data_IF_318404039305
#
_entry.id   IF_318404039305
#
_cell.length_a   1.000
_cell.length_b   1.000
_cell.length_c   1.000
_cell.angle_alpha   90.00
_cell.angle_beta   90.00
_cell.angle_gamma   90.00
#
_symmetry.space_group_name_H-M   'P 1'
#
loop_
_entity.id
_entity.type
_entity.pdbx_description
1 polymer ?
#
# COMPACT_ATOMS: atom_id res chain seq x y z
N UNK A 1 -18.18 -24.04 0.97
CA UNK A 1 -17.94 -24.32 -0.62
C UNK A 1 -19.34 -24.12 -1.45
N UNK A 2 -20.54 -24.49 -1.25
CA UNK A 2 -21.26 -23.64 -2.07
C UNK A 2 -22.10 -22.21 -2.07
N UNK A 3 -22.17 -21.91 -0.21
CA UNK A 3 -22.37 -20.28 -0.33
C UNK A 3 -20.91 -19.39 -1.05
N UNK A 4 -19.71 -19.82 -0.49
CA UNK A 4 -18.42 -19.09 -1.50
C UNK A 4 -18.44 -18.77 -2.76
N UNK A 5 -18.85 -20.40 -3.62
CA UNK A 5 -19.35 -20.06 -5.00
C UNK A 5 -20.64 -19.00 -5.41
N UNK A 6 -21.43 -18.79 -4.69
CA UNK A 6 -22.66 -17.71 -5.09
C UNK A 6 -22.19 -16.71 -5.10
N UNK A 7 -21.18 -16.14 -3.50
CA UNK A 7 -20.60 -15.20 -3.78
C UNK A 7 -20.01 -14.09 -4.65
N UNK A 8 -19.09 -15.38 -4.80
CA UNK A 8 -18.02 -15.37 -6.10
C UNK A 8 -18.83 -14.88 -7.60
N UNK A 9 -19.54 -15.36 -8.00
CA UNK A 9 -20.60 -15.30 -8.96
C UNK A 9 -21.61 -14.02 -8.49
N UNK A 10 -22.05 -13.67 -7.33
CA UNK A 10 -22.69 -12.11 -7.13
C UNK A 10 -21.35 -11.53 -7.37
N UNK A 11 -20.68 -11.43 -6.91
CA UNK A 11 -19.71 -9.98 -6.64
C UNK A 11 -19.38 -10.01 -8.48
N UNK A 12 -18.85 -10.61 -8.95
CA UNK A 12 -18.43 -10.66 -10.14
C UNK A 12 -19.49 -9.75 -10.95
N UNK A 13 -20.72 -10.18 -10.93
CA UNK A 13 -21.95 -9.77 -11.33
C UNK A 13 -21.92 -8.20 -10.95
N UNK A 14 -22.04 -8.00 -9.64
CA UNK A 14 -22.12 -6.71 -9.15
C UNK A 14 -21.19 -6.16 -9.41
N UNK A 15 -19.50 -5.89 -9.61
CA UNK A 15 -18.44 -5.11 -10.09
C UNK A 15 -18.76 -4.96 -11.58
N UNK A 16 -19.20 -5.99 -12.66
CA UNK A 16 -19.81 -5.30 -14.07
C UNK A 16 -21.10 -4.61 -14.09
N UNK A 17 -21.90 -4.72 -13.16
CA UNK A 17 -23.49 -3.81 -13.02
C UNK A 17 -22.79 -2.39 -12.59
N UNK A 18 -22.07 -2.32 -11.47
CA UNK A 18 -21.47 -1.36 -10.48
C UNK A 18 -20.63 0.08 -11.82
N UNK A 19 -19.91 -1.05 -12.83
CA UNK A 19 -19.08 -0.29 -13.90
C UNK A 19 -19.66 0.16 -15.02
N UNK A 20 -21.07 -0.37 -15.27
CA UNK A 20 -21.70 -0.28 -16.05
C UNK A 20 -22.97 1.45 -15.87
N UNK A 21 -23.03 0.93 -14.68
CA UNK A 21 -23.51 2.45 -14.10
C UNK A 21 -23.07 3.24 -14.04
N UNK A 22 -21.54 3.50 -13.33
CA UNK A 22 -20.88 4.44 -13.44
C UNK A 22 -20.91 5.25 -14.73
N UNK A 23 -20.57 4.32 -15.74
CA UNK A 23 -20.26 4.94 -17.57
C UNK A 23 -21.84 5.27 -17.78
N UNK A 24 -22.65 4.70 -17.17
CA UNK A 24 -23.63 5.23 -17.87
C UNK A 24 -24.43 6.63 -17.21
N UNK A 25 -23.87 6.78 -15.57
CA UNK A 25 -24.09 8.22 -15.40
C UNK A 25 -22.99 9.10 -15.39
N UNK A 26 -21.92 9.10 -16.52
CA UNK A 26 -20.78 9.72 -16.31
C UNK A 26 -19.87 10.03 -14.85
N UNK A 27 -20.11 9.18 -13.94
CA UNK A 27 -19.15 9.42 -13.16
C UNK A 27 -17.78 9.90 -13.14
N UNK A 28 -17.20 10.76 -12.54
CA UNK A 28 -15.67 11.02 -12.95
C UNK A 28 -14.88 11.14 -11.62
N UNK A 29 -14.01 10.88 -11.19
CA UNK A 29 -13.17 9.74 -12.30
C UNK A 29 -13.54 8.59 -12.28
N UNK A 30 -12.85 7.67 -13.26
CA UNK A 30 -13.51 5.99 -13.73
C UNK A 30 -12.38 5.91 -14.42
N UNK A 31 -11.69 4.83 -14.31
CA UNK A 31 -11.06 3.80 -14.50
C UNK A 31 -11.36 3.35 -15.67
N UNK A 32 -11.01 2.83 -16.87
CA UNK A 32 -10.83 2.57 -18.15
C UNK A 32 -11.34 0.94 -17.75
N UNK A 33 -11.54 0.42 -19.32
CA UNK A 33 -12.21 -1.05 -19.30
C UNK A 33 -10.85 -2.13 -19.47
N UNK A 34 -9.69 -1.52 -19.45
CA UNK A 34 -8.40 -2.28 -19.00
C UNK A 34 -8.46 -2.47 -17.72
N UNK A 35 -8.35 -1.16 -16.54
CA UNK A 35 -8.21 -1.80 -15.01
C UNK A 35 -9.06 -2.74 -14.47
N UNK A 36 -10.23 -2.46 -14.78
CA UNK A 36 -11.53 -3.10 -14.35
C UNK A 36 -12.59 -4.36 -15.33
N UNK A 37 -11.67 -4.66 -16.43
CA UNK A 37 -12.10 -5.98 -17.30
C UNK A 37 -11.08 -6.95 -17.23
N UNK A 38 -11.47 -8.34 -17.57
CA UNK A 38 -10.45 -8.95 -18.02
C UNK A 38 -10.21 -9.87 -16.60
N UNK A 39 -9.07 -10.27 -15.84
CA UNK A 39 -9.05 -11.25 -14.65
C UNK A 39 -9.35 -10.24 -13.69
N UNK A 40 -9.20 -8.86 -13.56
CA UNK A 40 -9.84 -7.92 -12.08
C UNK A 40 -10.73 -8.25 -11.44
N UNK A 41 -12.10 -8.81 -11.82
CA UNK A 41 -12.74 -9.03 -10.98
C UNK A 41 -12.90 -10.61 -10.50
N UNK A 42 -11.78 -11.64 -11.26
CA UNK A 42 -11.25 -12.88 -10.59
C UNK A 42 -10.49 -12.85 -9.62
N UNK A 43 -8.88 -11.62 -9.57
CA UNK A 43 -8.49 -11.45 -8.49
C UNK A 43 -9.03 -10.35 -7.28
N UNK A 44 -10.33 -9.40 -7.66
CA UNK A 44 -10.99 -8.79 -6.82
C UNK A 44 -11.53 -10.02 -5.51
N UNK A 45 -12.68 -11.11 -6.60
CA UNK A 45 -13.19 -12.06 -5.62
C UNK A 45 -12.45 -13.04 -4.65
N UNK A 46 -11.43 -13.38 -5.48
CA UNK A 46 -10.08 -14.47 -4.62
C UNK A 46 -9.74 -13.55 -3.25
N UNK A 47 -8.66 -11.97 -3.38
CA UNK A 47 -9.04 -11.03 -2.25
C UNK A 47 -10.06 -10.55 -1.26
N UNK A 48 -11.05 -10.57 -1.67
CA UNK A 48 -12.25 -10.10 -1.24
C UNK A 48 -13.30 -10.96 0.28
N UNK A 49 -13.17 -12.03 -0.63
CA UNK A 49 -13.98 -13.58 -0.36
C UNK A 49 -12.96 -14.64 -0.02
N UNK A 50 -12.16 -14.96 -0.60
CA UNK A 50 -11.31 -16.37 -0.72
C UNK A 50 -10.42 -15.94 0.68
N UNK A 51 -9.39 -15.18 0.34
CA UNK A 51 -8.42 -14.80 1.08
C UNK A 51 -8.92 -14.47 2.95
N UNK A 52 -10.00 -13.67 2.71
CA UNK A 52 -10.99 -12.87 3.84
C UNK A 52 -11.42 -14.55 4.50
N UNK A 53 -11.83 -15.38 4.26
CA UNK A 53 -12.56 -16.74 4.51
C UNK A 53 -11.34 -17.63 5.16
N UNK A 54 -10.14 -17.56 4.21
CA UNK A 54 -8.98 -18.79 4.61
C UNK A 54 -8.16 -17.46 6.03
N UNK A 55 -8.34 -16.34 5.84
CA UNK A 55 -7.52 -15.71 7.12
C UNK A 55 -7.84 -15.83 8.55
N UNK A 56 -9.86 -15.97 8.41
CA UNK A 56 -10.90 -16.05 9.48
C UNK A 56 -10.70 -17.40 9.70
N UNK A 57 -10.47 -18.73 9.08
CA UNK A 57 -10.62 -19.91 9.65
C UNK A 57 -9.34 -20.75 10.16
N UNK A 58 -8.06 -19.66 9.55
CA UNK A 58 -6.77 -19.83 10.37
C UNK A 58 -6.55 -19.38 11.78
N UNK A 59 -7.29 -17.87 11.40
CA UNK A 59 -7.55 -17.22 13.10
C UNK A 59 -8.26 -18.43 14.11
N UNK A 60 -9.49 -18.85 13.70
CA UNK A 60 -10.27 -19.91 14.80
C UNK A 60 -9.05 -20.83 14.94
N UNK A 61 -8.54 -21.16 13.39
CA UNK A 61 -7.71 -22.71 14.26
C UNK A 61 -6.84 -22.01 15.22
N UNK A 62 -5.90 -20.91 15.06
CA UNK A 62 -5.08 -20.22 16.09
C UNK A 62 -5.52 -20.30 17.38
N UNK A 63 -6.84 -19.90 17.73
CA UNK A 63 -7.59 -19.65 18.47
C UNK A 63 -7.51 -20.81 19.57
N UNK A 64 -8.43 -21.86 18.65
CA UNK A 64 -7.96 -23.01 19.62
C UNK A 64 -7.20 -24.03 19.63
N UNK A 65 -5.70 -23.38 18.96
CA UNK A 65 -4.57 -24.47 19.33
C UNK A 65 -3.95 -23.28 20.37
N UNK A 66 -4.39 -22.60 20.84
CA UNK A 66 -4.25 -21.51 22.33
C UNK A 66 -2.91 -21.10 21.65
N UNK A 67 -2.60 -20.39 20.38
CA UNK A 67 -1.45 -19.31 20.21
C UNK A 67 -1.25 -18.39 20.68
N UNK A 68 0.01 -17.66 21.14
CA UNK A 68 0.01 -16.42 22.39
C UNK A 68 -0.45 -15.19 21.45
N UNK A 69 -0.48 -14.73 20.10
CA UNK A 69 -0.95 -13.84 19.39
C UNK A 69 -1.10 -14.10 18.00
N UNK A 70 -1.66 -14.07 17.08
CA UNK A 70 -2.10 -14.12 15.53
C UNK A 70 -2.30 -12.70 15.07
N UNK A 71 -1.60 -12.64 14.18
CA UNK A 71 -1.93 -11.45 13.23
C UNK A 71 -2.14 -12.00 11.65
N UNK A 72 -3.31 -10.85 11.31
CA UNK A 72 -3.50 -11.30 10.14
C UNK A 72 -4.18 -10.19 9.17
N UNK A 73 -3.74 -9.65 8.00
CA UNK A 73 -3.91 -8.94 7.20
C UNK A 73 -4.92 -9.02 6.25
N UNK A 74 -6.08 -8.17 6.20
CA UNK A 74 -7.35 -8.28 5.04
C UNK A 74 -7.29 -7.25 4.06
N UNK A 75 -6.84 -8.03 3.02
CA UNK A 75 -6.20 -7.37 2.07
C UNK A 75 -7.78 -6.56 1.03
N UNK A 76 -8.77 -7.20 0.92
CA UNK A 76 -9.65 -6.70 0.53
C UNK A 76 -10.45 -5.80 0.40
N UNK A 77 -10.05 -4.58 1.54
CA UNK A 77 -10.85 -3.26 1.34
C UNK A 77 -9.85 -2.17 -0.01
N UNK A 78 -8.84 -3.04 0.54
CA UNK A 78 -7.72 -1.94 -0.36
C UNK A 78 -8.77 -2.52 -1.50
N UNK A 79 -7.96 -3.14 -2.30
CA UNK A 79 -8.53 -4.10 -4.04
C UNK A 79 -10.04 -3.39 -4.48
N UNK A 80 -10.86 -3.04 -3.21
CA UNK A 80 -12.26 -3.21 -3.57
C UNK A 80 -12.79 -1.44 -3.63
N UNK A 81 -11.48 -0.21 -3.27
CA UNK A 81 -11.71 0.98 -3.10
C UNK A 81 -10.82 1.45 -4.21
N UNK A 82 -9.72 0.65 -4.42
CA UNK A 82 -8.62 1.73 -5.16
C UNK A 82 -9.34 2.05 -6.43
N UNK A 83 -10.67 1.22 -7.05
CA UNK A 83 -10.69 1.82 -8.33
C UNK A 83 -12.18 2.59 -8.28
N UNK A 84 -12.34 3.09 -7.41
CA UNK A 84 -13.84 3.99 -6.95
C UNK A 84 -13.42 5.28 -6.12
N UNK A 85 -12.02 5.00 -5.33
CA UNK A 85 -12.20 5.96 -3.96
C UNK A 85 -12.99 5.67 -2.81
N UNK A 86 -12.20 6.08 -1.86
CA UNK A 86 -12.71 5.72 -0.39
C UNK A 86 -14.42 6.00 -0.18
N UNK A 87 -14.96 6.47 -0.99
CA UNK A 87 -16.51 7.23 -0.55
C UNK A 87 -17.70 6.28 -1.35
N UNK A 88 -16.49 5.33 -2.13
CA UNK A 88 -18.19 4.78 -3.21
C UNK A 88 -19.04 3.77 -2.03
N UNK A 89 -20.32 3.37 -2.30
CA UNK A 89 -21.17 2.38 -2.15
C UNK A 89 -20.61 0.97 -2.33
N UNK A 90 -19.18 0.74 -2.99
CA UNK A 90 -18.65 -0.35 -3.35
C UNK A 90 -17.88 -0.80 -1.96
N UNK A 91 -17.47 0.45 -1.30
CA UNK A 91 -16.31 0.75 0.08
C UNK A 91 -16.79 0.22 1.37
N UNK A 92 -18.09 0.75 1.27
CA UNK A 92 -18.99 -0.07 2.36
C UNK A 92 -19.36 -0.61 2.61
N UNK A 93 -19.91 -2.24 1.86
CA UNK A 93 -20.00 -3.85 1.52
C UNK A 93 -19.43 -4.30 1.72
N UNK A 94 -17.74 -3.37 1.58
CA UNK A 94 -16.76 -4.37 2.26
C UNK A 94 -16.40 -4.35 3.83
N UNK A 95 -17.03 -3.03 4.23
CA UNK A 95 -16.41 -3.15 5.64
C UNK A 95 -17.53 -3.93 6.26
N UNK A 96 -18.65 -3.90 5.89
CA UNK A 96 -19.64 -4.45 6.49
C UNK A 96 -19.77 -6.15 6.48
N UNK A 97 -19.16 -6.45 5.65
CA UNK A 97 -18.37 -8.18 5.62
C UNK A 97 -17.49 -8.27 6.38
N UNK A 98 -16.70 -7.35 6.52
CA UNK A 98 -15.04 -7.60 7.97
C UNK A 98 -15.99 -7.31 8.70
N UNK A 99 -16.86 -6.33 9.23
CA UNK A 99 -17.54 -6.38 10.63
C UNK A 99 -17.78 -7.70 11.03
N UNK A 100 -18.77 -7.96 9.98
CA UNK A 100 -19.80 -9.69 10.30
C UNK A 100 -18.16 -10.88 10.49
N UNK A 101 -16.89 -10.95 10.13
CA UNK A 101 -15.66 -11.72 10.37
C UNK A 101 -15.35 -11.67 11.67
N UNK A 102 -15.01 -9.94 12.18
CA UNK A 102 -15.00 -9.87 13.43
C UNK A 102 -15.53 -9.98 14.09
N UNK A 103 -16.75 -9.96 14.23
CA UNK A 103 -18.42 -10.33 15.11
C UNK A 103 -18.42 -12.11 15.15
N UNK A 104 -17.82 -12.68 14.30
CA UNK A 104 -17.52 -14.11 14.49
C UNK A 104 -16.68 -14.60 14.90
N UNK A 105 -15.30 -13.65 14.46
CA UNK A 105 -13.82 -13.95 15.65
C UNK A 105 -14.05 -13.70 17.24
N UNK A 106 -15.23 -12.27 17.34
CA UNK A 106 -15.43 -12.23 18.78
C UNK A 106 -16.16 -13.31 19.59
N UNK A 107 -17.10 -14.20 18.71
CA UNK A 107 -18.01 -14.71 19.48
C UNK A 107 -17.42 -16.20 19.49
N UNK A 108 -16.22 -16.84 18.90
CA UNK A 108 -15.33 -17.76 19.06
C UNK A 108 -14.46 -17.85 20.10
N UNK A 109 -13.88 -16.27 20.44
CA UNK A 109 -12.80 -16.12 21.50
C UNK A 109 -13.57 -16.43 23.49
N UNK A 110 -14.96 -16.62 22.61
CA UNK A 110 -15.54 -17.08 24.40
C UNK A 110 -15.64 -18.48 24.30
N UNK A 111 -15.24 -19.29 23.31
CA UNK A 111 -15.28 -20.36 23.38
C UNK A 111 -14.07 -21.60 23.08
N UNK A 112 -12.62 -20.37 23.37
CA UNK A 112 -11.50 -20.66 22.78
C UNK A 112 -10.59 -21.26 24.85
N UNK A 113 -9.56 -21.82 24.11
CA UNK A 113 -9.15 -22.58 25.77
C UNK A 113 -8.53 -21.56 26.63
N UNK A 114 -8.01 -20.40 25.99
CA UNK A 114 -7.37 -19.10 26.59
C UNK A 114 -8.33 -17.72 25.60
N UNK A 115 -8.54 -16.68 26.73
CA UNK A 115 -8.77 -15.52 26.92
C UNK A 115 -8.16 -14.80 25.42
N UNK A 116 -8.90 -14.27 24.30
CA UNK A 116 -7.85 -13.40 23.05
C UNK A 116 -9.05 -11.96 23.26
N UNK A 117 -7.52 -10.83 22.62
CA UNK A 117 -8.30 -9.60 22.75
C UNK A 117 -8.14 -9.53 21.44
N UNK A 118 -9.39 -9.14 20.78
CA UNK A 118 -9.07 -8.58 19.00
C UNK A 118 -8.95 -6.67 19.27
N UNK A 119 -7.70 -6.68 18.22
CA UNK A 119 -7.53 -5.28 17.67
C UNK A 119 -7.44 -5.54 16.44
N UNK A 120 -8.17 -4.12 15.89
CA UNK A 120 -7.89 -4.10 14.69
C UNK A 120 -7.63 -2.46 14.04
N UNK A 121 -6.16 -2.59 13.07
CA UNK A 121 -5.80 -1.38 12.79
C UNK A 121 -6.00 -1.54 11.22
N UNK A 122 -5.71 0.11 11.02
CA UNK A 122 -5.41 0.57 9.42
C UNK A 122 -4.32 1.24 9.49
N UNK A 123 -3.36 0.64 8.55
CA UNK A 123 -2.11 0.68 8.51
C UNK A 123 -1.97 2.16 7.45
N UNK A 124 -3.12 2.82 6.45
CA UNK A 124 -3.28 3.43 5.98
C UNK A 124 -5.20 3.94 5.73
N UNK A 125 -5.11 5.17 5.53
CA UNK A 125 -6.66 5.14 5.28
C UNK A 125 -6.59 5.47 3.12
N UNK A 126 -7.36 6.24 2.78
CA UNK A 126 -7.52 6.16 0.92
C UNK A 126 -7.81 7.40 0.76
N UNK A 127 -7.19 7.99 -0.38
CA UNK A 127 -7.50 9.24 -0.78
C UNK A 127 -7.66 9.08 -1.89
N UNK A 128 -8.75 9.75 -2.55
CA UNK A 128 -9.17 9.87 -4.45
C UNK A 128 -9.06 11.17 -4.89
N UNK A 129 -9.52 11.17 -6.11
CA UNK A 129 -8.78 11.77 -7.27
C UNK A 129 -9.32 11.48 -8.55
N UNK A 130 -9.13 12.54 -9.22
CA UNK A 130 -8.21 12.07 -10.83
C UNK A 130 -6.87 11.94 -10.55
N UNK A 131 -6.73 10.62 -11.73
CA UNK A 131 -4.96 10.46 -11.59
C UNK A 131 -4.11 11.14 -12.31
N UNK A 132 -3.12 11.49 -12.19
CA UNK A 132 -2.09 12.06 -12.39
C UNK A 132 -2.55 12.17 -14.38
N UNK A 133 -2.51 10.97 -15.09
CA UNK A 133 -2.60 11.01 -16.25
C UNK A 133 -4.18 11.45 -16.57
N UNK A 134 -4.68 11.32 -15.90
CA UNK A 134 -6.49 11.89 -16.26
C UNK A 134 -5.89 13.25 -16.18
N UNK A 135 -5.23 13.55 -15.34
CA UNK A 135 -5.73 15.12 -14.90
C UNK A 135 -5.06 16.09 -16.45
N UNK A 136 -3.52 15.38 -16.57
CA UNK A 136 -2.69 16.28 -17.55
C UNK A 136 -2.25 15.69 -19.12
N UNK A 137 -2.93 13.70 -19.06
CA UNK A 137 -2.65 13.65 -19.99
C UNK A 137 -1.06 13.20 -20.54
N UNK A 138 -0.33 12.88 -19.23
CA UNK A 138 0.82 11.99 -19.75
C UNK A 138 0.45 12.05 -17.84
N UNK A 139 1.75 10.46 -18.17
CA UNK A 139 2.32 9.49 -16.60
C UNK A 139 3.64 10.67 -15.64
N UNK A 140 3.83 10.40 -14.78
CA UNK A 140 5.41 10.54 -14.08
C UNK A 140 6.61 10.18 -14.98
N UNK A 141 6.39 8.71 -15.47
CA UNK A 141 7.57 8.13 -16.61
C UNK A 141 7.83 9.04 -17.35
N UNK A 142 6.93 9.55 -18.07
CA UNK A 142 6.56 10.63 -19.25
C UNK A 142 6.75 12.02 -19.04
N UNK A 143 6.97 12.53 -17.91
CA UNK A 143 7.31 13.98 -17.43
C UNK A 143 8.77 13.75 -16.97
N UNK A 144 9.31 12.79 -16.28
CA UNK A 144 10.86 12.50 -15.70
C UNK A 144 11.40 12.68 -17.08
N UNK A 145 11.05 11.75 -18.39
CA UNK A 145 11.33 11.61 -19.33
C UNK A 145 11.77 13.01 -20.49
N UNK A 146 10.43 14.19 -20.63
CA UNK A 146 11.11 15.40 -21.02
C UNK A 146 12.01 15.82 -20.38
N UNK A 147 12.39 15.91 -19.06
CA UNK A 147 14.16 16.24 -18.65
C UNK A 147 14.64 15.66 -18.58
N UNK A 148 15.04 14.46 -18.73
CA UNK A 148 15.97 13.40 -19.09
C UNK A 148 16.57 12.62 -20.68
N UNK A 149 16.17 14.11 -21.48
CA UNK A 149 16.02 13.74 -22.98
C UNK A 149 17.08 12.73 -23.38
N UNK A 150 18.44 13.31 -22.76
CA UNK A 150 19.66 11.75 -23.19
C UNK A 150 19.25 10.53 -22.97
N UNK A 151 18.88 10.47 -22.02
CA UNK A 151 18.60 8.95 -21.30
C UNK A 151 17.21 8.48 -21.51
N UNK A 152 17.77 7.31 -21.27
CA UNK A 152 16.13 6.00 -21.11
C UNK A 152 15.51 6.76 -19.87
N UNK A 153 13.98 6.46 -19.72
CA UNK A 153 13.45 6.79 -18.16
C UNK A 153 12.28 5.86 -18.58
N UNK A 154 12.45 4.61 -17.60
CA UNK A 154 11.85 3.36 -17.65
C UNK A 154 10.71 3.95 -16.15
N UNK A 155 9.49 3.34 -16.27
CA UNK A 155 8.44 3.37 -15.88
C UNK A 155 7.66 2.49 -15.24
N UNK A 156 7.41 2.14 -13.86
CA UNK A 156 6.82 0.65 -13.13
C UNK A 156 5.51 1.50 -12.71
N UNK A 157 4.91 1.56 -13.50
CA UNK A 157 3.65 2.65 -12.75
C UNK A 157 2.38 2.05 -12.42
N UNK A 158 2.46 0.88 -12.56
CA UNK A 158 1.52 -0.21 -12.00
C UNK A 158 2.09 -1.15 -11.04
N UNK A 159 1.99 -1.01 -9.79
CA UNK A 159 1.79 -1.95 -9.18
C UNK A 159 1.09 -2.36 -8.42
N UNK A 160 0.85 -3.83 -8.68
CA UNK A 160 -0.29 -4.83 -8.28
C UNK A 160 0.14 -5.30 -7.22
N UNK A 161 -0.32 -4.17 -5.89
CA UNK A 161 -0.37 -5.26 -4.60
C UNK A 161 -0.88 -6.76 -4.42
N UNK A 162 -2.02 -6.67 -5.09
CA UNK A 162 -3.19 -7.59 -4.65
C UNK A 162 -2.76 -9.25 -4.82
N UNK A 163 -1.46 -8.99 -6.78
CA UNK A 163 -0.97 -9.72 -6.58
C UNK A 163 0.35 -10.60 -6.08
N UNK A 164 1.01 -9.65 -5.68
CA UNK A 164 1.85 -10.32 -4.18
C UNK A 164 1.24 -10.85 -3.12
N UNK A 165 0.05 -10.59 -2.55
CA UNK A 165 -0.89 -11.01 -1.84
C UNK A 165 -1.02 -12.63 -1.97
N UNK A 166 -1.78 -12.58 -3.39
CA UNK A 166 -1.68 -14.02 -4.17
C UNK A 166 -0.71 -14.63 -3.80
N UNK A 167 0.37 -14.33 -4.35
CA UNK A 167 1.44 -15.35 -4.99
C UNK A 167 1.94 -15.69 -3.41
N UNK A 168 2.07 -14.62 -2.25
CA UNK A 168 2.35 -15.44 -0.90
C UNK A 168 1.59 -16.34 -0.57
N UNK A 169 0.08 -16.52 -0.17
CA UNK A 169 -1.14 -17.16 -0.23
C UNK A 169 -0.88 -18.73 -0.92
N UNK A 170 -0.18 -18.53 -2.35
CA UNK A 170 -0.13 -19.41 -3.74
C UNK A 170 1.29 -20.25 -2.80
N UNK A 171 2.08 -19.05 -2.29
CA UNK A 171 3.59 -20.03 -1.85
C UNK A 171 3.68 -20.90 -0.28
N UNK A 172 2.94 -19.75 0.02
CA UNK A 172 2.19 -20.77 1.55
C UNK A 172 1.94 -22.09 1.28
N UNK A 173 0.97 -22.40 0.44
CA UNK A 173 0.43 -23.38 0.55
C UNK A 173 1.18 -24.39 -0.15
N UNK A 174 1.84 -24.16 -1.21
CA UNK A 174 2.89 -24.91 -1.80
C UNK A 174 4.21 -25.33 -1.28
N UNK A 175 4.46 -24.60 -0.23
CA UNK A 175 5.29 -24.83 0.82
C UNK A 175 4.88 -25.94 1.92
N UNK A 176 3.71 -25.97 2.20
CA UNK A 176 2.58 -27.24 3.03
C UNK A 176 2.91 -28.55 2.47
N UNK A 177 2.98 -28.97 3.33
CA UNK A 177 3.18 -30.76 2.90
C UNK A 177 2.02 -31.69 2.33
N UNK A 178 1.04 -30.89 2.69
CA UNK A 178 -0.60 -31.05 2.48
C UNK A 178 -0.91 -31.70 1.43
N UNK A 179 -2.55 -32.46 1.23
CA UNK A 179 -2.50 -32.95 0.18
C UNK A 179 -3.36 -31.86 -0.65
N UNK A 180 -3.72 -30.90 -0.66
CA UNK A 180 -3.85 -29.48 -1.56
C UNK A 180 -2.48 -29.18 -2.29
N UNK A 181 -1.56 -29.02 -1.01
CA UNK A 181 -0.20 -28.33 -1.93
C UNK A 181 0.17 -29.36 -2.99
N UNK A 182 -0.03 -30.86 -2.81
CA UNK A 182 0.71 -31.73 -3.70
C UNK A 182 -0.06 -31.44 -5.01
N UNK A 183 -1.31 -31.31 -4.78
CA UNK A 183 -2.62 -31.47 -5.79
C UNK A 183 -1.97 -29.79 -7.13
N UNK A 184 -2.08 -28.67 -5.80
CA UNK A 184 -1.57 -27.41 -6.92
C UNK A 184 -0.18 -27.42 -7.15
N UNK A 185 0.36 -28.13 -6.88
CA UNK A 185 2.29 -28.55 -7.33
C UNK A 185 1.95 -29.58 -8.62
N UNK A 186 1.18 -30.36 -8.56
CA UNK A 186 0.89 -31.13 -9.78
C UNK A 186 0.50 -30.45 -11.17
N UNK A 187 -0.61 -29.33 -10.80
CA UNK A 187 -1.42 -28.24 -11.68
C UNK A 187 -0.76 -27.62 -12.77
N UNK A 188 0.45 -27.15 -11.60
CA UNK A 188 1.32 -25.74 -11.65
C UNK A 188 2.88 -25.99 -12.98
N UNK A 189 2.37 -27.27 -12.89
CA UNK A 189 3.64 -27.41 -14.43
C UNK A 189 5.19 -27.49 -13.86
N UNK A 190 5.63 -28.20 -14.17
CA UNK A 190 7.69 -28.42 -13.72
C UNK A 190 8.16 -27.21 -14.56
N UNK A 191 7.30 -26.52 -15.22
CA UNK A 191 8.17 -25.11 -16.57
C UNK A 191 8.47 -23.75 -15.20
N UNK A 192 7.36 -23.78 -14.80
CA UNK A 192 7.57 -22.11 -14.11
C UNK A 192 7.96 -21.90 -12.94
N UNK A 193 9.01 -23.08 -11.66
CA UNK A 193 9.13 -23.08 -10.87
C UNK A 193 10.61 -22.82 -10.81
N UNK A 194 10.97 -21.84 -10.87
CA UNK A 194 12.56 -20.91 -10.31
C UNK A 194 12.85 -20.61 -8.82
N UNK A 195 13.51 -21.76 -8.28
CA UNK A 195 13.81 -21.56 -6.90
C UNK A 195 12.67 -21.73 -5.76
N UNK A 196 11.73 -22.56 -6.47
CA UNK A 196 10.53 -23.32 -5.36
C UNK A 196 9.32 -22.43 -5.27
N UNK A 197 9.21 -21.27 -5.75
CA UNK A 197 8.24 -20.37 -5.51
C UNK A 197 7.48 -20.69 -7.56
N UNK A 198 6.76 -20.33 -6.87
CA UNK A 198 5.49 -20.84 -8.22
C UNK A 198 4.81 -18.69 -8.75
N UNK A 199 5.20 -18.10 -9.74
CA UNK A 199 4.84 -17.19 -9.82
C UNK A 199 3.05 -17.24 -10.55
N UNK A 200 2.06 -16.68 -9.88
CA UNK A 200 0.94 -16.84 -10.32
C UNK A 200 0.61 -15.46 -10.19
N UNK A 201 0.63 -14.99 -11.92
CA UNK A 201 0.49 -13.59 -11.92
C UNK A 201 1.93 -13.03 -12.47
N UNK A 202 1.62 -12.37 -13.89
CA UNK A 202 2.67 -11.93 -14.17
C UNK A 202 3.48 -10.77 -13.68
N UNK A 203 4.64 -10.42 -13.78
CA UNK A 203 5.74 -9.23 -13.28
C UNK A 203 6.16 -9.43 -12.02
N UNK A 204 7.31 -10.28 -12.10
CA UNK A 204 8.45 -9.81 -11.15
C UNK A 204 9.37 -8.60 -11.93
N UNK A 205 9.46 -7.66 -10.74
CA UNK A 205 10.28 -6.05 -10.95
C UNK A 205 11.25 -6.36 -12.07
N UNK A 206 12.03 -7.37 -11.83
CA UNK A 206 13.58 -7.47 -12.36
C UNK A 206 13.42 -8.16 -13.67
N UNK A 207 11.93 -8.71 -13.55
CA UNK A 207 11.93 -9.21 -15.32
C UNK A 207 11.68 -7.38 -16.58
N UNK A 208 11.31 -6.24 -15.79
CA UNK A 208 10.64 -5.65 -16.21
C UNK A 208 11.74 -4.15 -16.77
N UNK A 209 12.73 -4.47 -15.73
CA UNK A 209 13.69 -3.25 -16.01
C UNK A 209 14.71 -3.73 -17.44
N UNK A 210 14.73 -3.48 -18.13
CA UNK A 210 15.97 -3.03 -19.21
C UNK A 210 17.33 -3.33 -18.68
N UNK A 211 18.79 -3.46 -18.87
CA UNK A 211 19.49 -3.19 -19.04
C UNK A 211 20.07 -2.08 -19.62
N UNK A 212 19.51 -1.61 -20.30
CA UNK A 212 20.23 -0.02 -20.85
C UNK A 212 19.30 1.35 -20.12
N UNK A 213 18.42 0.96 -19.36
CA UNK A 213 17.36 1.84 -18.31
C UNK A 213 18.45 2.72 -17.44
N UNK A 214 18.62 4.20 -17.72
CA UNK A 214 19.38 5.01 -16.92
C UNK A 214 18.38 6.02 -15.52
N UNK A 215 17.14 5.65 -15.82
CA UNK A 215 16.03 6.10 -15.08
C UNK A 215 15.19 5.20 -14.66
N UNK A 216 14.26 4.58 -13.39
CA UNK A 216 14.03 4.10 -13.15
C UNK A 216 12.96 4.81 -12.54
N UNK A 217 11.47 5.04 -12.76
CA UNK A 217 10.49 5.92 -12.07
C UNK A 217 9.36 4.64 -11.40
N UNK A 218 9.08 4.63 -9.96
CA UNK A 218 8.67 3.92 -9.85
C UNK A 218 6.99 4.53 -9.23
N UNK A 219 5.71 4.46 -9.30
CA UNK A 219 5.01 4.38 -8.47
C UNK A 219 4.17 3.96 -8.03
N UNK A 220 3.87 4.91 -6.63
CA UNK A 220 2.98 4.40 -5.25
C UNK A 220 1.69 5.32 -5.04
N UNK A 221 0.70 5.22 -5.48
CA UNK A 221 -0.07 6.06 -5.30
C UNK A 221 0.06 7.68 -6.07
N UNK A 222 0.05 8.30 -4.79
CA UNK A 222 0.57 9.54 -5.62
C UNK A 222 2.20 10.12 -4.89
N UNK A 223 3.14 8.90 -4.84
CA UNK A 223 4.06 9.18 -3.98
C UNK A 223 4.90 8.81 -6.23
N UNK A 224 6.20 9.29 -6.29
CA UNK A 224 6.75 8.80 -7.09
C UNK A 224 8.19 8.67 -6.46
N UNK A 225 8.75 7.75 -6.76
CA UNK A 225 10.35 7.23 -6.17
C UNK A 225 11.15 7.40 -7.76
N UNK A 226 12.25 8.03 -8.27
CA UNK A 226 13.12 8.09 -8.94
C UNK A 226 14.12 8.04 -8.96
N UNK A 227 14.92 6.58 -9.48
CA UNK A 227 16.48 5.76 -9.58
C UNK A 227 17.18 5.75 -10.41
N UNK A 228 18.39 6.67 -10.07
CA UNK A 228 19.40 6.38 -11.80
C UNK A 228 20.44 4.93 -11.37
N UNK A 229 19.78 4.50 -12.24
CA UNK A 229 20.37 2.96 -12.55
C UNK A 229 21.77 2.69 -12.49
N UNK A 230 22.76 3.99 -12.56
CA UNK A 230 23.91 3.46 -13.19
C UNK A 230 24.69 3.70 -12.20
N UNK A 231 24.67 4.01 -10.55
CA UNK A 231 25.40 4.33 -9.49
C UNK A 231 25.02 3.31 -8.35
N UNK A 232 25.98 2.86 -7.26
CA UNK A 232 25.87 2.46 -6.12
C UNK A 232 25.57 3.62 -5.23
N UNK A 233 25.27 4.62 -5.27
CA UNK A 233 24.80 5.52 -4.40
C UNK A 233 24.32 6.74 -4.58
N UNK A 234 23.16 6.84 -4.20
CA UNK A 234 22.05 8.32 -3.82
C UNK A 234 22.64 8.92 -4.86
N UNK A 235 22.24 9.86 -6.12
CA UNK A 235 22.89 11.07 -6.38
C UNK A 235 22.28 12.20 -5.48
N UNK A 236 23.04 13.81 -5.53
CA UNK A 236 22.64 14.50 -5.05
C UNK A 236 22.39 15.86 -6.06
N UNK A 237 21.45 16.38 -5.14
CA UNK A 237 20.90 18.27 -5.98
C UNK A 237 22.19 18.42 -6.99
N UNK A 238 23.17 18.92 -6.25
CA UNK A 238 24.23 19.44 -7.28
C UNK A 238 24.50 18.56 -8.72
N UNK A 239 24.56 16.87 -8.82
CA UNK A 239 24.91 16.38 -9.61
C UNK A 239 23.69 15.80 -10.67
N UNK A 240 23.01 16.43 -10.50
CA UNK A 240 21.34 16.13 -10.76
C UNK A 240 21.34 17.82 -11.27
N UNK A 241 21.33 18.67 -11.10
CA UNK A 241 21.78 19.73 -11.82
C UNK A 241 22.62 19.76 -13.30
N UNK A 242 23.70 19.08 -12.79
CA UNK A 242 24.78 18.77 -13.67
C UNK A 242 24.27 17.76 -14.80
N UNK A 243 24.20 16.37 -14.60
CA UNK A 243 23.31 15.65 -15.46
C UNK A 243 22.42 15.72 -16.41
N UNK A 244 21.09 16.38 -15.42
CA UNK A 244 20.08 16.52 -16.15
C UNK A 244 19.10 17.54 -15.69
N UNK A 245 19.86 18.92 -16.23
CA UNK A 245 20.00 20.01 -16.61
C UNK A 245 18.31 20.39 -16.30
N UNK A 246 17.53 21.16 -15.45
CA UNK A 246 16.18 21.43 -15.50
C UNK A 246 15.08 20.23 -14.97
N UNK A 247 15.78 19.25 -14.72
CA UNK A 247 14.55 18.54 -14.05
C UNK A 247 14.30 18.51 -13.12
N UNK A 248 15.01 18.77 -11.82
CA UNK A 248 14.21 19.58 -10.52
C UNK A 248 13.27 20.49 -10.42
N UNK A 249 13.91 21.92 -11.66
CA UNK A 249 12.69 22.53 -11.66
C UNK A 249 11.74 22.48 -12.56
N UNK A 250 11.92 21.76 -13.50
CA UNK A 250 10.89 21.66 -14.24
C UNK A 250 9.58 20.39 -14.08
N UNK A 251 10.28 19.22 -12.67
CA UNK A 251 8.91 18.70 -11.99
C UNK A 251 8.61 19.45 -11.56
N UNK A 252 8.98 20.37 -9.67
CA UNK A 252 8.82 21.28 -9.38
C UNK A 252 7.45 22.45 -10.08
N UNK A 253 8.02 23.02 -10.71
CA UNK A 253 7.08 23.57 -12.01
C UNK A 253 5.76 23.17 -12.51
N UNK A 254 5.58 21.67 -12.82
CA UNK A 254 4.52 21.17 -12.65
C UNK A 254 3.11 21.40 -12.32
N UNK A 255 2.51 21.55 -12.16
CA UNK A 255 0.81 22.12 -11.39
C UNK A 255 0.63 21.03 -10.64
N UNK A 256 0.75 19.41 -11.72
CA UNK A 256 0.35 18.01 -10.73
C UNK A 256 1.44 17.86 -9.67
N UNK A 257 2.48 18.27 -9.61
CA UNK A 257 3.82 18.38 -8.70
C UNK A 257 3.45 19.66 -7.29
N UNK A 258 3.52 18.77 -5.65
CA UNK A 258 3.29 19.52 -4.92
C UNK A 258 4.50 19.40 -4.43
N UNK A 259 5.16 18.60 -4.37
CA UNK A 259 6.65 18.61 -3.82
C UNK A 259 7.99 17.90 -4.45
N UNK A 260 9.14 17.87 -4.73
CA UNK A 260 10.19 16.82 -5.21
C UNK A 260 10.78 17.16 -3.95
N UNK A 261 11.45 15.87 -2.73
CA UNK A 261 12.42 15.63 -2.49
C UNK A 261 13.74 15.35 -2.64
N UNK A 262 15.09 15.33 -2.41
CA UNK A 262 16.35 15.59 -2.99
C UNK A 262 17.24 15.31 -1.76
N UNK A 263 18.15 14.37 -1.96
CA UNK A 263 19.66 14.95 -1.32
C UNK A 263 20.32 15.55 -1.83
N UNK A 264 20.83 16.70 -0.63
CA UNK A 264 22.06 17.51 -0.92
C UNK A 264 23.55 17.70 -0.06
N UNK A 265 24.29 17.80 -1.22
CA UNK A 265 25.80 17.31 0.13
C UNK A 265 25.71 18.40 0.58
N UNK A 266 24.99 19.66 0.81
CA UNK A 266 25.42 20.73 1.60
C UNK A 266 24.49 20.90 2.77
N UNK A 267 23.52 20.46 2.30
CA UNK A 267 22.11 20.48 3.19
C UNK A 267 21.19 19.03 3.86
N UNK A 268 21.98 18.02 3.54
CA UNK A 268 21.47 16.91 3.80
C UNK A 268 20.00 16.79 2.87
N UNK A 269 19.28 16.78 3.91
CA UNK A 269 17.21 16.28 2.75
C UNK A 269 17.06 18.27 2.19
N UNK A 270 16.45 18.04 1.48
CA UNK A 270 15.91 19.38 0.61
C UNK A 270 14.56 18.75 0.05
N UNK A 271 13.47 19.55 0.37
CA UNK A 271 12.28 19.04 -0.17
C UNK A 271 11.80 20.66 -0.53
N UNK A 272 11.74 20.69 -1.89
CA UNK A 272 11.44 21.79 -3.06
C UNK A 272 10.08 21.59 -3.19
N UNK A 273 8.94 22.99 -3.56
CA UNK A 273 8.03 23.15 -3.69
C UNK A 273 8.43 24.21 -5.12
N UNK A 274 6.84 24.61 -5.70
CA UNK A 274 7.01 26.00 -6.65
C UNK A 274 7.81 26.92 -5.93
N UNK A 275 7.34 27.78 -4.89
CA UNK A 275 8.12 29.00 -4.82
C UNK A 275 8.92 28.83 -2.98
N UNK A 276 9.44 27.62 -2.92
CA UNK A 276 10.03 27.38 -1.64
C UNK A 276 10.84 26.18 -1.41
N UNK A 277 11.32 26.13 -0.40
CA UNK A 277 12.02 24.75 0.15
C UNK A 277 11.86 24.73 1.57
N UNK A 278 12.26 23.25 1.99
CA UNK A 278 12.06 23.30 3.37
C UNK A 278 13.25 22.49 3.29
N UNK A 279 14.43 22.64 4.35
CA UNK A 279 15.97 22.04 4.46
C UNK A 279 15.58 21.52 5.76
N UNK A 280 15.38 19.85 5.62
CA UNK A 280 15.32 18.65 6.81
C UNK A 280 16.36 18.96 7.57
N UNK A 281 17.55 19.18 7.35
CA UNK A 281 18.91 19.48 8.49
C UNK A 281 18.26 20.49 9.47
N UNK A 282 17.84 21.37 9.45
CA UNK A 282 17.35 22.27 10.47
C UNK A 282 16.24 22.74 10.52
N UNK A 283 15.27 22.07 9.47
CA UNK A 283 14.12 22.76 10.07
C UNK A 283 13.93 24.20 8.68
N UNK A 284 14.55 24.40 8.36
CA UNK A 284 14.53 25.84 8.00
C UNK A 284 13.86 25.53 6.42
N UNK A 285 12.36 26.87 6.56
CA UNK A 285 12.13 27.48 5.19
C UNK A 285 12.58 28.70 4.63
N UNK A 286 12.83 28.33 3.65
CA UNK A 286 12.77 29.90 2.30
C UNK A 286 11.89 29.80 1.01
N UNK A 287 11.03 30.81 1.50
CA UNK A 287 10.13 30.95 0.42
C UNK A 287 9.04 30.73 1.00
N UNK A 288 7.97 30.01 0.08
CA UNK A 288 6.70 29.73 0.27
C UNK A 288 7.15 27.77 1.51
N UNK A 289 6.64 27.71 2.12
CA UNK A 289 6.80 25.85 3.21
C UNK A 289 5.73 24.87 2.12
N UNK A 290 6.74 24.18 1.69
CA UNK A 290 6.16 23.08 0.58
C UNK A 290 5.67 22.03 1.68
N UNK A 291 5.75 22.01 2.87
CA UNK A 291 5.08 21.04 3.66
C UNK A 291 3.67 21.46 4.25
N UNK A 292 3.11 22.89 4.59
CA UNK A 292 2.69 23.20 5.58
C UNK A 292 1.01 22.75 5.39
N UNK A 293 0.59 22.09 3.86
CA UNK A 293 -0.73 21.67 4.48
C UNK A 293 -0.35 20.11 4.86
N UNK A 294 0.94 19.16 4.63
CA UNK A 294 1.06 17.70 5.25
C UNK A 294 0.96 17.13 6.65
N UNK A 295 0.63 18.00 7.19
CA UNK A 295 0.95 18.41 8.82
C UNK A 295 1.86 18.08 9.57
N UNK A 296 1.61 18.02 10.71
CA UNK A 296 2.97 18.23 12.02
C UNK A 296 4.12 17.48 11.78
N UNK A 297 3.75 16.30 11.29
CA UNK A 297 4.80 15.42 11.42
C UNK A 297 5.02 14.68 9.62
N UNK A 298 5.01 15.85 8.73
CA UNK A 298 5.32 15.50 7.25
C UNK A 298 7.43 15.48 7.43
N UNK A 299 7.60 16.31 7.84
CA UNK A 299 8.96 16.74 8.23
C UNK A 299 9.94 15.66 8.78
N UNK A 300 9.28 15.08 10.10
CA UNK A 300 9.91 13.87 10.57
C UNK A 300 9.87 12.60 9.91
N UNK A 301 8.79 12.26 8.61
CA UNK A 301 9.07 11.31 8.27
C UNK A 301 9.52 11.54 7.02
N UNK A 302 9.67 12.46 6.32
CA UNK A 302 11.11 12.67 5.17
C UNK A 302 12.17 13.04 5.74
N UNK A 303 12.50 13.07 7.19
CA UNK A 303 13.82 13.18 7.59
C UNK A 303 14.37 11.69 7.48
N UNK A 304 13.07 10.71 8.16
CA UNK A 304 13.40 9.50 8.26
C UNK A 304 13.45 8.35 7.04
N UNK A 305 12.51 8.98 6.10
CA UNK A 305 13.03 8.35 4.68
C UNK A 305 14.46 8.71 3.72
N UNK A 306 14.71 10.48 4.11
CA UNK A 306 16.25 10.75 3.61
C UNK A 306 17.38 9.65 4.20
N UNK A 307 17.14 8.63 5.51
CA UNK A 307 18.40 8.13 6.01
C UNK A 307 18.59 6.40 5.69
N UNK A 308 17.57 6.28 4.46
CA UNK A 308 17.35 4.90 4.04
C UNK A 308 18.30 4.54 3.03
N UNK A 309 18.73 3.47 3.45
CA UNK A 309 19.95 2.77 2.64
C UNK A 309 19.68 3.02 0.64
N UNK A 310 18.25 2.63 0.76
CA UNK A 310 17.27 2.18 -0.60
C UNK A 310 17.05 3.47 -1.06
N UNK A 311 16.54 4.74 -0.65
CA UNK A 311 16.34 5.55 -0.77
C UNK A 311 16.35 6.23 -2.31
N UNK A 312 15.34 6.21 -3.15
CA UNK A 312 15.39 7.32 -4.41
C UNK A 312 15.92 8.18 -4.24
N UNK A 313 16.49 8.71 -5.68
CA UNK A 313 17.18 9.86 -5.63
C UNK A 313 15.81 11.51 -5.66
N UNK A 314 15.40 10.87 -6.05
CA UNK A 314 13.79 12.19 -5.84
C UNK A 314 12.46 10.99 -5.32
N UNK A 315 12.20 11.71 -4.38
CA UNK A 315 11.05 11.33 -4.01
C UNK A 315 9.85 12.86 -4.65
N UNK A 316 8.99 12.33 -5.92
CA UNK A 316 8.10 13.05 -5.83
C UNK A 316 6.37 12.73 -5.27
N UNK A 317 6.12 14.07 -4.84
CA UNK A 317 4.70 14.00 -4.56
C UNK A 317 3.83 14.36 -5.19
N UNK A 318 2.86 13.91 -5.43
CA UNK A 318 1.75 14.46 -6.28
C UNK A 318 1.41 15.90 -5.62
N UNK A 319 0.59 17.40 -6.68
CA UNK A 319 -0.22 18.29 -5.44
C UNK A 319 -1.09 17.41 -4.56
N UNK A 320 -1.43 18.19 -3.40
CA UNK A 320 -2.68 17.78 -2.38
C UNK A 320 -3.60 19.38 -2.33
N UNK A 321 -4.63 19.12 -2.94
CA UNK A 321 -5.74 20.29 -2.85
C UNK A 321 -6.60 20.06 -1.11
N UNK A 322 -6.49 20.70 -0.67
CA UNK A 322 -6.89 20.61 0.49
C UNK A 322 -8.24 20.70 0.63
N UNK A 323 -9.17 21.85 0.04
CA UNK A 323 -10.66 21.93 -0.14
C UNK A 323 -11.01 20.67 -0.21
N UNK A 324 -11.18 20.38 -1.46
CA UNK A 324 -11.49 18.84 -1.82
C UNK A 324 -11.05 17.52 -1.37
N UNK A 325 -10.04 17.53 -0.42
CA UNK A 325 -9.03 16.23 -0.09
C UNK A 325 -8.21 15.56 -0.78
N UNK A 326 -8.23 15.96 -2.06
CA UNK A 326 -7.62 15.31 -2.97
C UNK A 326 -6.36 14.94 -3.77
N UNK A 327 -5.85 13.90 -4.20
CA UNK A 327 -4.57 13.96 -4.91
C UNK A 327 -4.89 13.56 -6.08
N UNK A 328 -3.51 13.39 -6.39
CA UNK A 328 -3.65 12.89 -7.80
C UNK A 328 -2.55 11.59 -8.03
N UNK A 329 -3.51 9.94 -8.09
CA UNK A 329 -2.31 9.09 -7.87
C UNK A 329 -1.14 9.17 -9.21
N UNK A 330 -0.18 8.64 -9.18
CA UNK A 330 0.80 8.26 -10.19
C UNK A 330 0.60 7.26 -11.08
N UNK A 331 0.30 6.01 -10.21
CA UNK A 331 -0.50 4.78 -10.80
C UNK A 331 -2.16 5.11 -11.09
N UNK A 332 -2.42 4.22 -11.68
CA UNK A 332 -3.99 4.60 -13.05
C UNK A 332 -5.10 3.67 -11.71
N UNK A 333 -5.21 4.53 -10.59
CA UNK A 333 -5.69 3.69 -9.59
C UNK A 333 -6.65 5.05 -8.74
N UNK A 334 -7.73 4.83 -8.42
CA UNK A 334 -8.77 6.27 -7.98
C UNK A 334 -8.29 6.60 -6.73
N UNK A 335 -8.60 5.29 -6.07
CA UNK A 335 -8.60 5.28 -4.62
C UNK A 335 -6.97 5.08 -4.73
N UNK A 336 -5.94 5.92 -3.80
CA UNK A 336 -4.41 5.60 -3.71
C UNK A 336 -4.20 5.83 -2.31
N UNK A 337 -2.69 5.24 -1.85
CA UNK A 337 -2.23 5.25 -0.57
C UNK A 337 -0.68 5.43 -1.35
N UNK A 338 0.23 6.13 -0.34
CA UNK A 338 1.74 5.71 -0.52
C UNK A 338 2.85 7.17 -0.78
N UNK A 339 2.08 7.98 -0.27
CA UNK A 339 2.48 9.18 -0.57
C UNK A 339 1.85 10.24 0.45
N UNK A 340 1.80 11.79 0.67
CA UNK A 340 1.24 12.36 1.54
C UNK A 340 0.04 13.15 0.78
N UNK A 341 -0.84 13.67 1.58
CA UNK A 341 -2.03 14.34 1.85
C UNK A 341 -3.14 13.69 1.57
N UNK A 342 -4.43 14.38 1.58
CA UNK A 342 -5.59 13.39 1.80
C UNK A 342 -6.03 12.67 3.23
N UNK A 343 -6.80 12.04 2.60
CA UNK A 343 -7.68 11.15 3.87
C UNK A 343 -6.44 9.35 4.13
N UNK A 344 -5.89 9.21 2.83
CA UNK A 344 -4.27 8.53 3.17
C UNK A 344 -3.62 8.54 4.75
N UNK A 345 -4.03 9.67 5.07
CA UNK A 345 -2.78 10.17 5.93
C UNK A 345 -4.08 10.02 7.30
N UNK A 346 -5.32 9.11 7.23
CA UNK A 346 -6.19 8.88 8.61
C UNK A 346 -6.52 7.26 8.91
N UNK A 347 -5.08 6.79 9.48
CA UNK A 347 -5.04 5.34 9.87
C UNK A 347 -5.66 5.26 11.30
N UNK A 348 -6.16 3.86 12.25
CA UNK A 348 -7.05 3.69 13.14
C UNK A 348 -6.58 2.60 13.83
N UNK A 349 -6.62 2.83 15.01
CA UNK A 349 -6.06 1.61 15.90
C UNK A 349 -7.60 1.33 16.70
N UNK A 350 -8.69 -0.09 16.51
CA UNK A 350 -9.33 -0.15 17.34
C UNK A 350 -8.95 -1.17 18.40
N UNK A 351 -8.76 -0.82 19.54
CA UNK A 351 -8.73 -1.90 20.95
C UNK A 351 -9.56 -2.26 21.96
N UNK A 352 -9.84 -3.05 22.86
CA UNK A 352 -10.39 -3.07 23.70
C UNK A 352 -9.75 -2.05 24.86
N UNK A 353 -10.98 -1.93 25.56
CA UNK A 353 -10.75 -0.89 27.12
C UNK A 353 -9.17 -1.10 27.63
N UNK A 354 -9.30 -2.25 28.35
CA UNK A 354 -8.64 -3.38 28.95
C UNK A 354 -7.37 -3.34 28.37
N UNK A 355 -6.90 -2.74 26.91
CA UNK A 355 -5.53 -2.45 26.53
C UNK A 355 -5.35 -0.95 26.15
N UNK A 356 -5.17 -0.38 27.62
CA UNK A 356 -4.19 1.39 27.13
C UNK A 356 -3.41 1.43 26.86
N UNK A 357 -3.13 2.85 25.99
CA UNK A 357 -2.48 3.03 25.12
C UNK A 357 -1.49 3.71 25.78
N UNK A 358 -0.11 3.44 25.94
CA UNK A 358 1.03 4.03 27.09
C UNK A 358 2.41 4.79 25.87
N UNK A 359 2.69 4.47 24.61
CA UNK A 359 3.26 5.27 23.96
C UNK A 359 2.37 6.53 23.93
N UNK A 360 3.42 7.78 24.68
CA UNK A 360 2.79 8.80 24.09
C UNK A 360 2.62 9.61 22.99
N UNK A 361 3.29 9.33 21.85
CA UNK A 361 2.78 9.49 20.75
C UNK A 361 2.77 8.08 19.50
N UNK A 362 2.09 7.70 19.00
CA UNK A 362 1.36 6.76 17.90
C UNK A 362 1.78 6.77 16.43
N UNK A 363 2.60 7.21 16.47
CA UNK A 363 4.14 8.44 15.18
C UNK A 363 4.52 6.77 14.83
N UNK A 364 4.47 6.76 12.77
CA UNK A 364 4.67 5.72 12.20
C UNK A 364 4.88 4.16 12.79
N UNK A 365 4.69 2.90 12.62
CA UNK A 365 4.77 1.83 12.51
C UNK A 365 5.83 1.28 13.52
N UNK A 366 6.80 2.09 14.08
CA UNK A 366 7.51 1.61 15.21
C UNK A 366 7.06 1.60 16.39
N UNK A 367 6.65 2.83 16.34
CA UNK A 367 5.93 2.93 17.65
C UNK A 367 4.45 2.03 18.09
N UNK A 368 3.76 1.84 17.18
CA UNK A 368 2.81 0.82 17.06
C UNK A 368 3.21 -0.41 17.73
N UNK A 369 4.39 -0.94 16.96
CA UNK A 369 4.80 -2.34 17.17
C UNK A 369 5.50 -2.24 18.98
N UNK A 370 5.88 -1.16 19.18
CA UNK A 370 6.40 -1.29 20.51
C UNK A 370 5.32 -0.98 21.86
N UNK A 371 4.17 -0.38 21.17
CA UNK A 371 2.73 -0.31 21.70
C UNK A 371 2.26 -1.99 21.47
N UNK A 372 2.46 -2.45 20.59
CA UNK A 372 1.66 -4.45 20.40
C UNK A 372 2.44 -5.29 21.29
N UNK A 373 4.27 -4.40 21.36
CA UNK A 373 4.80 -5.37 22.47
C UNK A 373 4.64 -5.05 23.98
N UNK A 374 4.25 -4.34 24.26
CA UNK A 374 4.00 -3.73 25.73
C UNK A 374 2.29 -4.56 26.08
N UNK A 375 1.77 -4.08 25.00
CA UNK A 375 0.05 -5.34 25.72
C UNK A 375 0.40 -6.43 25.72
N UNK A 376 1.68 -7.42 25.05
CA UNK A 376 1.82 -8.64 24.56
C UNK A 376 2.72 -8.92 26.07
N UNK A 377 3.35 -7.96 27.13
CA UNK A 377 4.30 -8.22 27.57
C UNK A 377 3.23 -8.55 29.22
N UNK A 378 2.38 -7.30 28.91
CA UNK A 378 1.88 -7.42 30.04
C UNK A 378 0.14 -8.22 30.69
N UNK A 379 0.20 -9.11 29.65
CA UNK A 379 -0.58 -9.75 29.86
C UNK A 379 -0.55 -11.00 30.13
N UNK A 380 -1.39 -11.69 30.83
CA UNK A 380 -0.76 -12.69 32.14
C UNK A 380 -0.35 -13.75 31.45
N UNK A 381 1.04 -14.74 31.25
CA UNK A 381 1.51 -15.75 31.02
C UNK A 381 0.45 -16.99 32.14
N UNK A 382 -0.41 -17.78 30.91
CA UNK A 382 -0.74 -18.38 31.37
C UNK A 382 -0.07 -19.62 32.09
N UNK A 383 0.01 -19.58 33.49
CA UNK A 383 0.44 -20.32 34.31
C UNK A 383 0.52 -21.83 33.68
N UNK A 384 1.20 -22.82 34.24
CA UNK A 384 1.31 -23.69 33.84
C UNK A 384 0.14 -24.38 34.32
N UNK A 385 -0.61 -25.57 33.62
CA UNK A 385 -1.66 -26.93 34.20
C UNK A 385 -1.62 -26.85 35.54
N UNK A 386 -2.06 -26.52 36.76
CA UNK A 386 -2.50 -27.68 37.70
C UNK A 386 -1.40 -28.38 37.45
N UNK A 387 -0.20 -29.19 38.28
CA UNK A 387 0.15 -29.78 38.61
C UNK A 387 -0.95 -30.36 39.70
N UNK A 388 -1.39 -31.88 39.36
CA UNK A 388 -2.16 -33.08 39.78
C UNK A 388 -1.44 -33.24 40.70
N UNK A 389 -1.44 -33.23 41.86
CA UNK A 389 -0.81 -33.84 43.38
C UNK A 389 -2.30 -34.15 43.99
N UNK A 390 -2.60 -35.15 43.43
CA UNK A 390 -3.35 -36.03 44.58
C UNK A 390 -3.77 -37.28 43.89
#
# INVERSE_FOLDING_TARGET
MTRTLLLVVWDIILEKWQFRQARKNNVIPILDKHHRGGKYPLLRVFTVIIMREINVYTLIGDMFSGVKSAYATFVGYDENCAPFGGGVVGCAGCVRKLDEQFARLESVAGDAPRPYHLVALSDHGQSGGQTFKQRYGLDLQELVQQYAKQFRVQGIMETNESWGHVNVVVNDVLQSDSKSGKAIKRFAGKKNVKDGEVPIGEHHLDDDVEPEAHIIVLASGNLGLVYGSRRDTRITSEEIDTLFPGLLDGLVQHEGIGWVMVKSSEHDGVVIGQNGRYHLKDDRVEGENPLADFGPNAARHLKRYNQFPDAPDLYVNSFYHVESNEVAAFEELIGCHGGMGGYQTRPFILHPKSLPITEPELIGAASVYRQFKHWLAEMPQSSQAAQTTD
#
